data_IF_172301433203
#
_entry.id   IF_172301433203
#
_cell.length_a   1.000
_cell.length_b   1.000
_cell.length_c   1.000
_cell.angle_alpha   90.00
_cell.angle_beta   90.00
_cell.angle_gamma   90.00
#
_symmetry.space_group_name_H-M   'P 1'
#
loop_
_entity.id
_entity.type
_entity.pdbx_description
1 polymer ?
#
# COMPACT_ATOMS: atom_id res chain seq x y z
N UNK A 1 -31.03 23.02 37.11
CA UNK A 1 -31.37 21.59 37.45
C UNK A 1 -31.43 21.20 35.69
N UNK A 2 -32.29 22.08 35.09
CA UNK A 2 -32.70 21.01 33.67
C UNK A 2 -31.99 21.37 32.93
N UNK A 3 -30.94 22.41 32.96
CA UNK A 3 -29.79 22.90 31.62
C UNK A 3 -29.11 21.66 31.81
N UNK A 4 -28.72 21.30 33.08
CA UNK A 4 -27.72 20.56 33.27
C UNK A 4 -27.58 19.01 32.63
N UNK A 5 -28.87 18.58 32.48
CA UNK A 5 -29.31 17.19 32.63
C UNK A 5 -29.21 16.99 30.69
N UNK A 6 -30.11 18.21 30.47
CA UNK A 6 -29.88 18.50 28.84
C UNK A 6 -28.49 18.37 27.81
N UNK A 7 -27.81 18.92 28.83
CA UNK A 7 -25.88 18.66 28.39
C UNK A 7 -25.64 17.47 28.43
N UNK A 8 -26.16 16.79 29.63
CA UNK A 8 -25.55 15.53 29.37
C UNK A 8 -26.06 14.40 28.64
N UNK A 9 -27.39 14.36 28.37
CA UNK A 9 -28.19 13.45 27.13
C UNK A 9 -27.59 14.44 26.19
N UNK A 10 -27.15 15.46 25.58
CA UNK A 10 -26.66 15.42 24.14
C UNK A 10 -25.24 14.83 24.26
N UNK A 11 -24.13 15.29 25.11
CA UNK A 11 -23.59 14.43 25.43
C UNK A 11 -23.34 12.96 25.52
N UNK A 12 -24.18 12.11 25.71
CA UNK A 12 -24.35 10.97 25.66
C UNK A 12 -24.73 10.25 24.54
N UNK A 13 -25.99 11.31 23.76
CA UNK A 13 -26.48 10.57 22.29
C UNK A 13 -25.05 10.98 21.27
N UNK A 14 -24.14 11.82 21.13
CA UNK A 14 -22.95 12.75 20.64
C UNK A 14 -22.46 11.27 20.63
N UNK A 15 -21.77 10.61 22.05
CA UNK A 15 -20.81 9.35 22.15
C UNK A 15 -21.30 8.47 21.55
N UNK A 16 -22.56 8.39 21.54
CA UNK A 16 -23.48 7.10 20.60
C UNK A 16 -22.79 7.01 19.64
N UNK A 17 -23.60 8.03 19.05
CA UNK A 17 -23.51 8.32 17.74
C UNK A 17 -22.09 7.91 17.25
N UNK A 18 -21.04 8.82 17.48
CA UNK A 18 -19.61 8.51 17.19
C UNK A 18 -19.11 7.14 17.57
N UNK A 19 -19.91 6.16 18.42
CA UNK A 19 -19.21 4.61 18.50
C UNK A 19 -19.82 4.26 17.40
N UNK A 20 -21.20 4.28 16.72
CA UNK A 20 -22.23 3.39 16.00
C UNK A 20 -21.21 3.86 15.07
N UNK A 21 -20.70 4.94 14.50
CA UNK A 21 -20.46 5.28 13.21
C UNK A 21 -18.53 4.45 13.53
N UNK A 22 -17.94 4.25 14.38
CA UNK A 22 -16.54 3.70 14.40
C UNK A 22 -16.77 1.94 14.04
N UNK A 23 -17.76 1.47 14.43
CA UNK A 23 -18.48 -0.13 14.18
C UNK A 23 -18.45 -0.04 12.96
N UNK A 24 -19.29 0.93 12.36
CA UNK A 24 -19.77 0.92 11.18
C UNK A 24 -18.30 1.08 9.94
N UNK A 25 -17.30 0.93 10.34
CA UNK A 25 -15.94 1.31 9.72
C UNK A 25 -15.21 -0.14 9.05
N UNK A 26 -15.82 -1.01 9.91
CA UNK A 26 -15.05 -2.40 9.66
C UNK A 26 -15.34 -3.11 8.39
N UNK A 27 -14.24 -3.02 7.99
CA UNK A 27 -14.43 -3.67 6.23
C UNK A 27 -14.22 -4.95 6.29
N UNK A 28 -14.72 -5.98 6.14
CA UNK A 28 -14.39 -7.34 6.42
C UNK A 28 -12.97 -7.37 4.87
N UNK A 29 -11.93 -7.43 5.67
CA UNK A 29 -10.57 -7.58 4.52
C UNK A 29 -10.80 -9.00 4.08
N UNK A 30 -11.33 -9.43 2.34
CA UNK A 30 -11.41 -10.55 2.15
C UNK A 30 -9.85 -10.72 1.22
N UNK A 31 -9.15 -11.28 2.00
CA UNK A 31 -7.51 -11.78 1.01
C UNK A 31 -7.50 -12.09 -0.36
N UNK A 32 -9.05 -12.91 -0.46
CA UNK A 32 -9.28 -13.55 -2.11
C UNK A 32 -10.02 -13.29 -2.26
N UNK A 33 -10.26 -12.82 -3.81
CA UNK A 33 -11.06 -11.88 -4.65
C UNK A 33 -12.29 -12.88 -5.17
N UNK A 34 -13.14 -12.96 -4.72
CA UNK A 34 -14.24 -13.98 -5.47
C UNK A 34 -15.04 -13.57 -6.71
N UNK A 35 -15.30 -14.10 -7.62
CA UNK A 35 -15.76 -13.92 -8.67
C UNK A 35 -17.31 -15.17 -9.36
N UNK A 36 -18.00 -14.49 -9.78
CA UNK A 36 -19.36 -15.81 -10.14
C UNK A 36 -19.61 -15.86 -11.81
N UNK A 37 -18.97 -17.11 -12.25
CA UNK A 37 -19.59 -17.06 -13.50
C UNK A 37 -20.63 -17.98 -13.91
N UNK A 38 -21.91 -18.06 -14.62
CA UNK A 38 -23.29 -18.57 -14.26
C UNK A 38 -23.26 -19.89 -12.81
N UNK A 39 -23.12 -21.16 -13.00
CA UNK A 39 -22.96 -21.73 -11.77
C UNK A 39 -21.68 -21.72 -10.63
N UNK A 40 -20.41 -21.12 -11.68
CA UNK A 40 -19.17 -21.68 -11.00
C UNK A 40 -18.96 -20.35 -10.26
N UNK A 41 -17.92 -20.81 -9.00
CA UNK A 41 -17.86 -19.52 -7.90
C UNK A 41 -16.20 -19.64 -8.07
N UNK A 42 -15.36 -18.58 -8.78
CA UNK A 42 -14.19 -18.48 -8.68
C UNK A 42 -13.49 -17.92 -7.65
N UNK A 43 -12.38 -18.35 -6.91
CA UNK A 43 -12.08 -17.32 -5.66
C UNK A 43 -10.45 -17.90 -6.03
N UNK A 44 -9.56 -16.58 -6.39
CA UNK A 44 -8.05 -16.42 -6.17
C UNK A 44 -7.31 -15.46 -5.50
N UNK A 45 -6.18 -15.92 -4.84
CA UNK A 45 -5.88 -15.28 -4.13
C UNK A 45 -4.00 -15.83 -3.86
N UNK A 46 -3.59 -15.24 -2.53
CA UNK A 46 -2.44 -15.73 -2.37
C UNK A 46 -2.26 -16.92 -1.64
N UNK A 47 -1.42 -18.02 -1.67
CA UNK A 47 -1.65 -18.99 -0.62
C UNK A 47 -0.53 -18.63 0.44
N UNK A 48 0.41 -17.56 0.79
CA UNK A 48 0.66 -16.94 2.02
C UNK A 48 0.46 -15.58 1.86
N UNK A 49 -0.06 -15.15 2.88
CA UNK A 49 -0.61 -13.49 3.12
C UNK A 49 -0.11 -13.36 4.32
N UNK A 50 0.17 -11.57 4.10
CA UNK A 50 0.91 -11.08 3.00
C UNK A 50 1.70 -11.29 1.99
N UNK A 51 1.75 -11.36 0.55
CA UNK A 51 2.28 -11.50 -0.01
C UNK A 51 3.51 -10.65 -0.57
N UNK A 52 4.78 -10.87 -0.52
CA UNK A 52 5.99 -10.32 -0.12
C UNK A 52 7.12 -10.31 -1.44
N UNK A 53 6.80 -9.13 -1.85
CA UNK A 53 7.91 -9.03 -3.23
C UNK A 53 9.42 -9.91 -2.95
N UNK A 54 9.98 -10.43 -4.22
CA UNK A 54 10.75 -11.39 -4.15
C UNK A 54 10.83 -12.84 -3.02
N UNK A 55 9.99 -13.22 -2.73
CA UNK A 55 9.59 -13.98 -2.01
C UNK A 55 8.74 -14.73 -3.00
N UNK A 56 9.41 -16.56 -2.87
CA UNK A 56 8.31 -17.18 -3.54
C UNK A 56 7.13 -17.19 -3.12
N UNK A 57 6.11 -17.46 -3.88
CA UNK A 57 4.30 -17.50 -3.33
C UNK A 57 4.09 -18.68 -4.74
N UNK A 58 2.72 -19.01 -3.61
CA UNK A 58 1.70 -20.29 -4.77
C UNK A 58 0.54 -18.81 -5.02
N UNK A 59 -0.48 -18.71 -6.22
CA UNK A 59 -1.18 -18.42 -6.61
C UNK A 59 -1.96 -19.86 -6.56
N UNK A 60 -3.54 -19.42 -5.90
CA UNK A 60 -4.18 -20.46 -5.73
C UNK A 60 -5.43 -19.71 -6.37
N UNK A 61 -6.29 -21.12 -7.04
CA UNK A 61 -7.09 -20.94 -7.72
C UNK A 61 -8.22 -21.88 -7.64
N UNK A 62 -9.55 -21.48 -6.64
CA UNK A 62 -10.69 -22.31 -6.22
C UNK A 62 -11.53 -22.18 -7.08
N UNK A 63 -12.11 -23.17 -7.62
CA UNK A 63 -12.85 -23.12 -8.26
C UNK A 63 -14.11 -24.29 -7.61
N UNK A 64 -15.79 -23.63 -7.41
CA UNK A 64 -16.74 -24.66 -6.40
C UNK A 64 -17.74 -24.51 -7.99
N UNK A 65 -18.96 -25.43 -7.77
CA UNK A 65 -20.28 -24.90 -8.35
C UNK A 65 -21.22 -25.51 -7.34
N UNK A 66 -22.33 -24.93 -7.28
CA UNK A 66 -23.34 -24.43 -6.29
C UNK A 66 -23.99 -26.16 -6.08
N UNK A 67 -24.09 -26.73 -5.09
CA UNK A 67 -24.40 -27.79 -5.04
C UNK A 67 -26.03 -27.92 -5.36
N UNK A 68 -26.43 -29.23 -4.65
CA UNK A 68 -27.94 -29.95 -4.90
C UNK A 68 -28.68 -29.46 -3.46
N UNK A 69 -28.17 -28.91 -2.63
CA UNK A 69 -29.20 -27.85 -1.69
C UNK A 69 -27.95 -27.00 -1.43
N UNK A 70 -28.82 -25.59 -1.05
CA UNK A 70 -28.84 -23.81 -0.68
C UNK A 70 -27.25 -24.02 0.00
N UNK A 71 -26.64 -23.28 -0.04
CA UNK A 71 -25.60 -22.87 0.88
C UNK A 71 -24.00 -24.02 0.59
N UNK A 72 -24.24 -25.16 -0.07
CA UNK A 72 -23.37 -26.57 -0.53
C UNK A 72 -22.89 -25.97 -1.52
N UNK A 73 -21.29 -26.10 -2.09
CA UNK A 73 -20.49 -25.67 -2.76
C UNK A 73 -19.58 -27.62 -3.06
N UNK A 74 -19.50 -27.43 -4.35
CA UNK A 74 -18.77 -28.83 -4.50
C UNK A 74 -17.53 -28.31 -5.45
N UNK A 75 -16.46 -28.82 -5.33
CA UNK A 75 -14.79 -28.22 -6.04
C UNK A 75 -14.86 -29.21 -7.49
N UNK A 76 -14.71 -28.22 -8.04
CA UNK A 76 -14.50 -28.76 -9.76
C UNK A 76 -12.95 -29.33 -9.93
N UNK A 77 -12.88 -30.50 -10.50
CA UNK A 77 -12.10 -31.61 -10.52
C UNK A 77 -11.15 -31.12 -12.30
N UNK A 78 -9.89 -31.04 -12.26
CA UNK A 78 -9.27 -30.92 -13.53
C UNK A 78 -9.70 -29.39 -14.46
N UNK A 79 -10.70 -28.74 -13.98
CA UNK A 79 -10.55 -26.88 -14.27
C UNK A 79 -9.42 -26.87 -15.55
N UNK A 80 -8.27 -26.65 -15.52
CA UNK A 80 -6.98 -26.20 -15.91
C UNK A 80 -6.73 -27.50 -17.10
N UNK A 81 -7.79 -28.37 -17.51
CA UNK A 81 -7.24 -29.42 -19.09
C UNK A 81 -8.07 -28.42 -20.01
N UNK A 82 -8.72 -27.17 -19.78
CA UNK A 82 -9.48 -26.03 -20.93
C UNK A 82 -9.29 -24.61 -20.75
N UNK A 83 -9.01 -24.33 -19.12
CA UNK A 83 -8.61 -23.27 -18.71
C UNK A 83 -7.42 -22.87 -18.64
N UNK A 84 -7.00 -21.78 -19.33
CA UNK A 84 -5.81 -21.24 -18.97
C UNK A 84 -5.43 -19.66 -18.12
N UNK A 85 -4.46 -19.63 -17.92
CA UNK A 85 -3.85 -18.83 -16.33
C UNK A 85 -3.14 -18.38 -16.81
N UNK A 86 -3.59 -16.37 -16.86
CA UNK A 86 -2.00 -15.60 -17.17
C UNK A 86 -2.20 -14.59 -16.19
N UNK A 87 -0.81 -14.57 -15.42
CA UNK A 87 -0.49 -12.81 -14.76
C UNK A 87 -0.22 -12.23 -15.07
N UNK A 88 -1.12 -10.94 -14.97
CA UNK A 88 -1.17 -9.63 -15.85
C UNK A 88 -0.06 -8.41 -14.23
N UNK A 89 0.49 -7.68 -14.64
CA UNK A 89 1.14 -6.98 -14.28
C UNK A 89 1.58 -6.06 -14.87
N UNK A 90 0.88 -4.15 -15.03
CA UNK A 90 1.72 -3.19 -14.88
C UNK A 90 1.67 -3.41 -16.77
N UNK A 91 0.66 -3.60 -17.74
CA UNK A 91 1.05 -4.45 -18.78
C UNK A 91 2.34 -5.40 -19.01
N UNK A 92 2.94 -5.83 -18.20
CA UNK A 92 3.35 -7.49 -18.56
C UNK A 92 2.47 -8.32 -18.45
N UNK A 93 2.70 -9.58 -18.77
CA UNK A 93 1.89 -10.79 -18.45
C UNK A 93 2.53 -11.91 -18.51
N UNK A 94 2.22 -13.17 -18.22
CA UNK A 94 2.94 -14.44 -17.78
C UNK A 94 1.51 -15.49 -17.81
N UNK A 95 1.93 -16.50 -18.88
CA UNK A 95 0.79 -17.67 -18.64
C UNK A 95 1.66 -18.40 -17.62
N UNK A 96 0.91 -18.91 -16.86
CA UNK A 96 1.13 -19.70 -15.87
C UNK A 96 0.48 -21.34 -15.72
N UNK A 97 1.06 -22.62 -15.54
CA UNK A 97 0.50 -23.84 -15.39
C UNK A 97 -0.07 -23.99 -13.95
N UNK A 98 -1.41 -24.21 -13.67
CA UNK A 98 -2.01 -25.07 -12.57
C UNK A 98 -2.01 -26.64 -12.00
N UNK A 99 -1.72 -26.54 -10.91
CA UNK A 99 -1.62 -27.82 -10.65
C UNK A 99 -2.62 -28.03 -9.31
N UNK A 100 -3.05 -29.44 -9.91
CA UNK A 100 -4.24 -29.61 -8.93
C UNK A 100 -4.03 -30.26 -7.48
N UNK A 101 -4.57 -29.61 -6.61
CA UNK A 101 -4.40 -30.11 -4.83
C UNK A 101 -5.32 -31.38 -4.69
N UNK A 102 -5.02 -32.12 -3.75
CA UNK A 102 -5.72 -33.26 -3.12
C UNK A 102 -7.11 -32.83 -2.77
N UNK A 103 -7.20 -31.21 -2.28
CA UNK A 103 -8.50 -30.72 -2.07
C UNK A 103 -9.16 -30.57 -3.58
N UNK A 104 -10.22 -30.95 -3.88
CA UNK A 104 -11.17 -30.64 -4.91
C UNK A 104 -11.32 -29.70 -4.97
N UNK A 105 -11.19 -28.83 -6.39
CA UNK A 105 -11.40 -27.73 -6.55
C UNK A 105 -10.23 -26.74 -6.29
N UNK A 106 -9.49 -26.99 -6.04
CA UNK A 106 -8.03 -25.96 -5.51
C UNK A 106 -7.21 -26.64 -6.68
N UNK A 107 -6.44 -25.12 -6.96
CA UNK A 107 -5.23 -25.32 -7.78
C UNK A 107 -4.18 -24.52 -7.27
N UNK A 108 -3.07 -24.84 -7.99
CA UNK A 108 -1.96 -23.74 -7.48
C UNK A 108 -0.94 -23.25 -8.39
N UNK A 109 -0.18 -22.76 -8.30
CA UNK A 109 0.96 -22.27 -9.35
C UNK A 109 1.66 -21.41 -8.99
N UNK A 110 3.52 -22.02 -9.03
CA UNK A 110 4.09 -21.05 -8.19
C UNK A 110 4.67 -20.11 -8.91
N UNK A 111 5.00 -18.69 -8.04
CA UNK A 111 5.24 -17.65 -8.70
C UNK A 111 6.11 -16.93 -7.97
N UNK A 112 7.13 -15.92 -8.54
CA UNK A 112 7.99 -15.55 -7.53
C UNK A 112 7.26 -13.66 -7.85
N UNK A 113 6.67 -12.59 -7.24
CA UNK A 113 6.54 -11.44 -6.97
C UNK A 113 7.90 -10.61 -7.41
N UNK A 114 7.83 -9.78 -8.65
CA UNK A 114 9.21 -8.99 -8.33
C UNK A 114 8.90 -7.42 -8.38
N UNK A 115 7.46 -7.29 -8.14
CA UNK A 115 7.14 -5.72 -7.96
C UNK A 115 6.00 -5.65 -7.22
N UNK A 116 5.99 -4.79 -6.11
CA UNK A 116 4.92 -4.48 -5.14
C UNK A 116 3.83 -3.95 -5.96
N UNK A 117 2.45 -4.09 -5.43
CA UNK A 117 1.48 -3.60 -5.82
C UNK A 117 0.44 -4.74 -6.49
N UNK A 118 -0.65 -4.16 -6.99
CA UNK A 118 -1.47 -4.90 -7.57
C UNK A 118 -1.32 -5.90 -8.80
N UNK A 119 -1.99 -7.06 -8.72
CA UNK A 119 -1.46 -8.19 -9.74
C UNK A 119 -3.10 -8.20 -10.15
N UNK A 120 -3.00 -8.92 -11.36
CA UNK A 120 -4.24 -9.82 -12.07
C UNK A 120 -4.08 -11.03 -12.27
N UNK A 121 -5.18 -11.77 -12.31
CA UNK A 121 -5.05 -13.13 -12.59
C UNK A 121 -6.05 -13.02 -13.84
N UNK A 122 -5.81 -13.49 -15.07
CA UNK A 122 -6.90 -13.57 -16.36
C UNK A 122 -6.74 -15.38 -16.61
N UNK A 123 -8.12 -15.47 -16.94
CA UNK A 123 -8.58 -16.76 -16.98
C UNK A 123 -9.21 -17.39 -18.19
N UNK A 124 -9.02 -17.48 -19.07
CA UNK A 124 -9.75 -18.21 -20.39
C UNK A 124 -9.63 -19.42 -21.13
N UNK A 125 -10.97 -20.02 -20.99
CA UNK A 125 -11.08 -21.16 -21.44
C UNK A 125 -12.50 -21.50 -21.17
N UNK A 126 -12.31 -22.57 -21.10
CA UNK A 126 -13.94 -23.61 -21.06
C UNK A 126 -14.09 -24.46 -19.62
N UNK A 127 -14.98 -24.32 -18.59
CA UNK A 127 -15.09 -25.41 -17.67
C UNK A 127 -16.88 -25.96 -18.19
N UNK A 128 -16.21 -27.62 -18.63
CA UNK A 128 -17.62 -28.28 -18.98
C UNK A 128 -18.88 -27.28 -20.11
N UNK A 129 -18.15 -26.93 -20.79
CA UNK A 129 -18.96 -26.52 -21.82
C UNK A 129 -18.89 -25.13 -21.48
N UNK A 130 -19.02 -24.34 -20.69
CA UNK A 130 -19.13 -22.86 -20.17
C UNK A 130 -17.69 -22.22 -20.44
N UNK A 131 -17.67 -21.27 -21.38
CA UNK A 131 -17.00 -20.28 -21.76
C UNK A 131 -16.38 -19.57 -20.47
N UNK A 132 -15.24 -19.21 -19.74
CA UNK A 132 -14.33 -18.28 -18.67
C UNK A 132 -13.71 -17.78 -19.47
N UNK A 133 -13.86 -16.57 -18.94
CA UNK A 133 -13.05 -15.56 -19.70
C UNK A 133 -13.52 -13.81 -18.70
N UNK A 134 -12.19 -14.37 -17.39
CA UNK A 134 -12.37 -13.17 -16.53
C UNK A 134 -11.07 -12.76 -16.16
N UNK A 135 -10.77 -11.16 -15.61
CA UNK A 135 -10.03 -10.67 -15.07
C UNK A 135 -10.14 -10.66 -13.30
N UNK A 136 -9.33 -11.34 -12.31
CA UNK A 136 -9.63 -10.99 -11.22
C UNK A 136 -8.13 -10.43 -10.48
N UNK A 137 -8.42 -9.54 -9.88
CA UNK A 137 -7.68 -8.73 -9.29
C UNK A 137 -6.81 -9.24 -8.01
N UNK A 138 -6.18 -9.91 -7.70
CA UNK A 138 -5.13 -10.49 -6.24
C UNK A 138 -4.97 -9.30 -5.73
N UNK A 139 -4.53 -9.66 -4.32
CA UNK A 139 -3.95 -9.06 -3.05
C UNK A 139 -2.53 -7.94 -3.68
N UNK A 140 -2.64 -7.15 -3.39
CA UNK A 140 -1.19 -6.30 -3.18
C UNK A 140 0.03 -6.98 -2.93
N UNK A 141 0.64 -6.96 -3.55
CA UNK A 141 1.99 -7.17 -3.12
C UNK A 141 3.02 -6.41 -2.56
N UNK A 142 3.21 -6.71 -1.22
CA UNK A 142 3.98 -5.79 0.19
C UNK A 142 5.58 -5.86 -0.13
N UNK A 143 6.18 -4.74 0.66
CA UNK A 143 7.30 -4.82 0.56
C UNK A 143 8.27 -5.90 1.50
N UNK A 144 9.22 -5.90 1.32
CA UNK A 144 10.03 -6.92 2.02
C UNK A 144 10.15 -6.14 3.88
N UNK A 145 9.59 -4.38 3.80
CA UNK A 145 9.61 -4.08 4.96
C UNK A 145 8.47 -4.43 5.93
N UNK A 146 7.92 -4.90 5.68
CA UNK A 146 6.75 -5.68 6.42
C UNK A 146 7.13 -6.93 7.53
N UNK A 147 8.16 -7.43 7.05
CA UNK A 147 8.54 -8.57 7.24
C UNK A 147 9.82 -8.20 8.45
N UNK A 148 10.29 -6.92 8.00
CA UNK A 148 12.23 -6.85 8.79
C UNK A 148 11.66 -6.85 10.12
N UNK A 149 12.72 -7.59 11.25
CA UNK A 149 12.65 -7.06 12.32
C UNK A 149 14.41 -7.42 12.72
N UNK A 150 15.18 -6.29 13.43
CA UNK A 150 14.31 -5.31 13.94
C UNK A 150 13.70 -4.52 12.53
N UNK A 151 12.95 -3.68 12.83
CA UNK A 151 12.30 -3.06 11.49
C UNK A 151 13.27 -2.13 11.11
N UNK A 152 14.03 -2.07 9.83
CA UNK A 152 14.37 -1.06 9.28
C UNK A 152 14.04 0.38 9.34
N UNK A 153 14.33 1.03 9.95
CA UNK A 153 13.81 2.61 10.34
C UNK A 153 14.21 3.38 8.39
N UNK A 154 12.80 4.05 7.96
CA UNK A 154 13.22 4.37 6.96
C UNK A 154 14.43 5.26 6.49
N UNK A 155 15.66 5.89 7.41
CA UNK A 155 16.31 6.60 7.50
C UNK A 155 17.72 6.14 6.40
N UNK A 156 17.41 4.86 5.84
CA UNK A 156 18.64 4.17 5.16
C UNK A 156 17.97 5.29 3.53
N UNK A 157 16.80 5.47 2.85
CA UNK A 157 16.62 6.22 1.70
C UNK A 157 16.92 7.45 1.83
N UNK A 158 16.97 8.40 2.82
CA UNK A 158 17.00 9.64 3.12
C UNK A 158 18.31 9.72 3.38
N UNK A 159 19.04 9.05 3.94
CA UNK A 159 20.64 9.08 4.13
C UNK A 159 21.54 8.76 2.37
N UNK A 160 20.90 7.59 1.89
CA UNK A 160 21.98 7.38 0.71
C UNK A 160 21.49 8.65 -0.35
N UNK A 161 20.12 9.28 -0.40
CA UNK A 161 19.76 10.55 -1.13
C UNK A 161 20.48 11.55 -0.67
N UNK A 162 20.42 11.85 0.65
CA UNK A 162 21.71 13.11 1.47
C UNK A 162 23.02 12.88 1.37
N UNK A 163 23.58 11.76 1.10
CA UNK A 163 24.39 11.05 0.57
C UNK A 163 25.10 11.29 -1.29
N UNK A 164 24.03 11.04 -1.75
CA UNK A 164 23.98 11.41 -3.34
C UNK A 164 24.06 12.63 -3.77
N UNK A 165 23.64 13.83 -3.08
CA UNK A 165 23.23 15.08 -3.02
C UNK A 165 24.69 15.50 -2.45
N UNK A 166 25.01 15.14 -1.55
CA UNK A 166 26.26 15.73 -1.03
C UNK A 166 27.61 15.32 -1.71
N UNK A 167 27.68 13.95 -2.30
CA UNK A 167 28.65 13.55 -3.79
C UNK A 167 28.43 14.71 -4.59
N UNK A 168 27.44 14.87 -5.36
CA UNK A 168 26.73 15.62 -6.42
C UNK A 168 27.84 17.39 -5.91
N UNK A 169 27.08 18.04 -4.90
CA UNK A 169 27.97 19.22 -4.42
C UNK A 169 29.10 19.23 -4.60
N UNK A 170 30.17 17.71 -3.96
CA UNK A 170 31.43 17.94 -3.84
C UNK A 170 31.87 18.46 -5.17
N UNK A 171 31.41 17.34 -6.02
CA UNK A 171 31.89 16.84 -7.20
C UNK A 171 31.54 18.40 -8.41
N UNK A 172 30.70 19.19 -8.12
CA UNK A 172 30.60 20.72 -8.24
C UNK A 172 31.90 21.56 -8.23
N UNK A 173 31.70 21.32 -6.30
CA UNK A 173 32.92 22.39 -5.63
C UNK A 173 34.38 21.99 -6.44
N UNK A 174 34.45 20.08 -7.01
CA UNK A 174 35.65 19.85 -7.29
C UNK A 174 36.21 20.57 -8.36
N UNK A 175 34.81 20.59 -9.45
CA UNK A 175 34.79 20.85 -11.08
C UNK A 175 35.53 22.27 -11.02
N UNK A 176 34.96 23.28 -9.92
CA UNK A 176 35.26 24.84 -9.80
C UNK A 176 36.23 24.91 -9.34
N UNK A 177 37.07 24.18 -8.55
CA UNK A 177 38.61 24.25 -8.17
C UNK A 177 39.22 23.84 -9.42
N UNK A 178 38.78 23.43 -10.20
CA UNK A 178 39.97 22.86 -11.18
C UNK A 178 39.40 23.66 -12.67
N UNK A 179 38.34 24.73 -12.35
CA UNK A 179 38.41 25.42 -13.75
C UNK A 179 38.95 27.12 -13.23
N UNK A 180 39.52 26.52 -12.35
CA UNK A 180 40.37 28.00 -11.54
C UNK A 180 39.47 29.38 -11.26
N UNK A 181 37.77 28.94 -11.24
CA UNK A 181 37.30 30.22 -10.32
C UNK A 181 36.90 29.86 -9.13
N UNK A 182 37.67 30.60 -8.35
CA UNK A 182 37.43 30.98 -7.27
C UNK A 182 36.21 32.14 -7.04
N UNK A 183 35.22 32.24 -6.94
CA UNK A 183 33.92 32.74 -7.12
C UNK A 183 33.60 32.60 -5.32
N UNK A 184 34.87 33.67 -5.00
CA UNK A 184 34.00 34.58 -3.68
C UNK A 184 32.31 34.78 -3.51
N UNK A 185 31.70 33.48 -3.18
CA UNK A 185 30.38 33.82 -3.20
C UNK A 185 29.64 32.96 -1.70
N UNK A 186 30.35 33.20 -1.04
CA UNK A 186 29.68 32.66 0.30
C UNK A 186 29.30 33.93 1.36
N UNK A 187 29.11 34.88 1.04
CA UNK A 187 28.45 36.40 1.78
C UNK A 187 27.29 36.66 1.56
N UNK A 188 26.50 35.71 0.49
CA UNK A 188 24.74 35.73 0.08
C UNK A 188 24.41 35.33 1.43
N UNK A 189 24.37 33.75 1.93
CA UNK A 189 23.38 33.14 2.80
C UNK A 189 23.57 33.17 4.54
N UNK A 190 24.60 34.01 4.33
CA UNK A 190 25.40 34.53 5.37
C UNK A 190 24.90 35.34 6.17
N UNK A 191 25.00 36.95 4.56
CA UNK A 191 24.27 37.76 4.86
C UNK A 191 22.54 37.65 4.96
N UNK A 192 22.36 37.11 3.97
CA UNK A 192 20.47 36.48 4.16
C UNK A 192 19.77 36.24 6.19
N UNK A 193 21.07 35.33 6.23
CA UNK A 193 20.95 34.63 7.76
C UNK A 193 21.20 35.92 8.77
N UNK A 194 21.79 36.36 8.77
CA UNK A 194 22.10 37.94 9.48
C UNK A 194 20.97 39.21 9.46
N UNK A 195 20.26 39.54 8.29
CA UNK A 195 19.12 39.95 8.08
C UNK A 195 17.49 39.48 9.09
N UNK A 196 17.88 38.12 8.41
CA UNK A 196 16.73 37.17 9.31
C UNK A 196 16.78 37.20 10.56
N UNK A 197 17.91 37.27 11.06
CA UNK A 197 18.41 37.25 12.49
C UNK A 197 18.00 38.93 13.04
N UNK A 198 18.25 39.89 12.53
CA UNK A 198 18.01 40.90 12.71
C UNK A 198 16.89 41.00 12.90
N UNK A 199 15.87 41.03 11.51
CA UNK A 199 14.47 40.69 11.91
C UNK A 199 13.34 40.44 13.02
N UNK A 200 13.57 39.57 13.25
CA UNK A 200 13.12 38.67 14.42
C UNK A 200 13.60 38.89 15.79
N UNK A 201 14.87 40.03 15.54
CA UNK A 201 15.07 41.10 17.36
C UNK A 201 14.36 41.89 17.49
N UNK A 202 14.56 42.61 15.95
CA UNK A 202 13.46 43.67 16.41
C UNK A 202 12.05 43.80 16.63
N UNK A 203 11.69 42.62 15.60
CA UNK A 203 10.13 42.21 16.22
C UNK A 203 9.95 41.42 18.14
N UNK A 204 11.12 40.89 18.70
CA UNK A 204 11.08 40.91 19.14
C UNK A 204 10.89 42.23 20.49
N UNK A 205 11.85 43.15 20.13
CA UNK A 205 11.95 44.65 20.95
C UNK A 205 10.75 44.93 21.02
N UNK A 206 9.85 45.35 19.89
CA UNK A 206 8.70 45.63 19.66
C UNK A 206 7.66 44.71 20.80
N UNK A 207 7.61 43.45 20.44
CA UNK A 207 6.81 42.62 21.28
C UNK A 207 7.32 42.87 22.86
N UNK A 208 8.08 43.13 23.08
CA UNK A 208 8.72 43.57 24.89
C UNK A 208 8.39 44.54 25.26
N UNK A 209 8.38 45.93 24.61
CA UNK A 209 7.92 47.25 24.83
C UNK A 209 6.58 47.29 24.81
N UNK A 210 5.61 46.22 23.83
CA UNK A 210 4.34 46.40 24.01
C UNK A 210 3.55 45.75 25.73
N UNK A 211 4.16 44.55 25.70
CA UNK A 211 4.25 43.79 26.94
C UNK A 211 4.61 44.64 28.39
N UNK A 212 5.10 45.24 27.95
CA UNK A 212 5.79 46.63 29.44
C UNK A 212 4.62 47.48 29.64
N UNK A 213 4.69 48.13 28.34
CA UNK A 213 3.65 49.31 28.76
C UNK A 213 2.14 48.77 28.96
N UNK A 214 1.33 47.20 28.63
CA UNK A 214 0.07 46.91 28.51
C UNK A 214 0.00 46.60 30.08
N UNK A 215 1.34 46.01 30.91
CA UNK A 215 1.38 46.17 32.28
C UNK A 215 1.22 47.03 33.59
N UNK A 216 1.11 48.23 32.61
CA UNK A 216 0.27 48.90 33.83
C UNK A 216 -1.08 49.47 33.69
#
# INVERSE_FOLDING_TARGET
MCIYYIIVVKIAIFGFIALLISVGMLTPSFAHTTVEVEQYKIEVGWSIEPPIVGIRNDIVVKITESGDSEGTYRGITSAFKNLDGTVMYGGASKSIDFSGDPKPGYYFSSIIPTKTGSYLMDLQGEIRDITINVQIPIEDVESTSVLDFPPTSSEGSTDVSALKNAISSLQQDVSKLKSGETSTSNGGAAYDFAIFGLSIAAAAIILAIIGLIKRK
#
